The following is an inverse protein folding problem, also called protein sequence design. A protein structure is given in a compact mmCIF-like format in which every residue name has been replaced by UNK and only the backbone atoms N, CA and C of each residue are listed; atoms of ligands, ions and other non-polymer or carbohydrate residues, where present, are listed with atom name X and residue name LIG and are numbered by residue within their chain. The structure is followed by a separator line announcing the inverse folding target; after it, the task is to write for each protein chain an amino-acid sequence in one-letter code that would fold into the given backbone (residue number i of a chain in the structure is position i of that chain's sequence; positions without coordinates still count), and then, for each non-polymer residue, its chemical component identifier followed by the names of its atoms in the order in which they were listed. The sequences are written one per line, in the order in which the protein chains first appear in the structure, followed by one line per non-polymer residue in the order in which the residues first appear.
data_IF_123574770266
#
_entry.id   IF_123574770266
#
_cell.length_a   1.000
_cell.length_b   1.000
_cell.length_c   1.000
_cell.angle_alpha   90.00
_cell.angle_beta   90.00
_cell.angle_gamma   90.00
#
_symmetry.space_group_name_H-M   'P 1'
#
loop_
_entity.id
_entity.type
_entity.pdbx_description
1 polymer ?
#
# COMPACT_ATOMS: atom_id res chain seq x y z
N UNK A 1 -15.27 3.19 24.34
CA UNK A 1 -15.44 3.21 23.27
C UNK A 1 -14.23 2.68 21.99
N UNK A 2 -14.11 1.26 22.21
CA UNK A 2 -13.14 1.17 20.83
C UNK A 2 -12.60 1.58 20.19
N UNK A 3 -11.24 1.99 19.05
CA UNK A 3 -11.33 2.77 18.31
C UNK A 3 -11.49 1.58 16.55
N UNK A 4 -11.81 1.93 15.98
CA UNK A 4 -12.62 0.99 14.92
C UNK A 4 -10.83 0.88 14.11
N UNK A 5 -10.62 2.06 14.07
CA UNK A 5 -8.91 1.92 13.60
C UNK A 5 -8.14 0.67 14.21
N UNK A 6 -8.28 0.33 15.12
CA UNK A 6 -8.12 -0.44 15.83
C UNK A 6 -8.07 -2.22 16.05
N UNK A 7 -9.76 -2.25 15.71
CA UNK A 7 -10.39 -2.96 15.20
C UNK A 7 -9.90 -4.32 14.48
N UNK A 8 -9.65 -5.73 14.26
CA UNK A 8 -9.95 -6.85 13.47
C UNK A 8 -10.09 -6.91 12.61
N UNK A 9 -11.21 -5.46 11.83
CA UNK A 9 -10.95 -5.32 10.42
C UNK A 9 -9.74 -4.74 10.11
N UNK A 10 -9.63 -3.26 10.34
CA UNK A 10 -8.61 -2.53 9.66
C UNK A 10 -6.54 -3.01 10.25
N UNK A 11 -6.91 -3.71 11.25
CA UNK A 11 -5.67 -4.45 11.53
C UNK A 11 -4.80 -4.68 10.59
N UNK A 12 -5.30 -5.69 9.56
CA UNK A 12 -4.30 -6.07 8.72
C UNK A 12 -3.72 -4.98 8.08
N UNK A 13 -4.66 -4.25 7.08
CA UNK A 13 -4.14 -3.09 6.03
C UNK A 13 -3.66 -1.85 6.81
N UNK A 14 -3.69 -1.89 8.38
CA UNK A 14 -3.23 -0.78 8.99
C UNK A 14 -1.70 -1.24 9.18
N UNK A 15 -1.35 -2.81 9.56
CA UNK A 15 -0.09 -3.29 9.97
C UNK A 15 0.83 -3.18 7.96
N UNK A 16 -0.27 -3.54 7.43
CA UNK A 16 0.60 -3.02 6.00
C UNK A 16 1.09 -1.62 5.81
N UNK A 17 0.43 -0.67 5.96
CA UNK A 17 0.47 0.76 5.47
C UNK A 17 1.55 0.93 6.80
N UNK A 18 1.97 0.51 7.63
CA UNK A 18 2.68 0.77 8.41
C UNK A 18 4.48 0.44 8.23
N UNK A 19 3.91 -0.90 7.66
CA UNK A 19 5.80 -1.10 7.31
C UNK A 19 6.03 -0.43 6.21
N UNK A 20 5.07 -0.45 5.51
CA UNK A 20 5.63 0.55 4.25
C UNK A 20 6.24 2.62 4.36
N UNK A 21 5.68 2.54 5.78
CA UNK A 21 5.74 3.89 5.91
C UNK A 21 4.66 4.66 5.50
N UNK A 22 3.59 4.26 5.12
CA UNK A 22 2.49 5.18 4.52
C UNK A 22 1.25 5.68 5.68
N UNK A 23 1.20 4.93 6.89
CA UNK A 23 -0.15 4.84 7.93
C UNK A 23 0.31 6.45 8.42
N UNK A 24 -0.89 7.26 8.31
CA UNK A 24 -0.48 8.68 8.78
C UNK A 24 -0.90 9.15 9.95
N UNK A 25 -0.75 7.89 11.05
CA UNK A 25 -0.46 8.23 12.32
C UNK A 25 0.39 7.75 13.30
N UNK A 26 1.83 7.41 12.20
CA UNK A 26 2.95 6.99 12.79
C UNK A 26 4.03 7.67 13.10
N UNK A 27 4.88 7.92 14.05
CA UNK A 27 6.11 8.67 14.22
C UNK A 27 6.68 9.25 13.19
N UNK A 28 6.92 10.64 12.90
CA UNK A 28 7.49 11.17 12.03
C UNK A 28 8.71 10.81 11.67
N UNK A 29 9.75 10.18 12.56
CA UNK A 29 10.91 9.59 12.36
C UNK A 29 11.00 7.94 11.85
N UNK A 30 10.01 7.22 12.42
CA UNK A 30 9.59 6.23 12.09
C UNK A 30 9.20 5.67 10.57
N UNK A 31 8.55 6.60 10.02
CA UNK A 31 7.42 6.88 8.87
C UNK A 31 8.85 7.42 7.84
N UNK A 32 9.12 8.38 8.29
CA UNK A 32 10.54 8.65 6.99
C UNK A 32 11.56 7.59 7.14
N UNK A 33 12.09 7.13 8.08
CA UNK A 33 13.05 5.77 7.88
C UNK A 33 12.70 4.94 7.10
N UNK A 34 11.15 4.37 7.15
CA UNK A 34 10.29 3.40 6.60
C UNK A 34 10.57 3.44 4.99
N UNK A 35 9.94 4.91 4.56
CA UNK A 35 10.04 5.52 3.41
C UNK A 35 11.00 5.45 2.61
N UNK A 36 12.77 5.92 3.35
CA UNK A 36 14.05 6.09 2.83
C UNK A 36 14.06 4.30 2.37
N UNK A 37 13.65 3.65 3.44
CA UNK A 37 14.12 1.94 3.57
C UNK A 37 13.85 1.27 1.98
N UNK A 38 12.11 2.00 2.06
CA UNK A 38 11.30 1.21 0.86
C UNK A 38 11.60 1.84 -0.51
N UNK A 39 12.60 3.03 -0.74
CA UNK A 39 12.62 3.80 -1.48
C UNK A 39 13.76 3.05 -1.92
N UNK A 40 14.71 2.77 -0.95
CA UNK A 40 16.70 2.48 -1.17
C UNK A 40 16.15 1.10 -1.97
N UNK A 41 15.02 0.23 -1.23
CA UNK A 41 15.30 -1.21 -1.75
C UNK A 41 14.72 -1.44 -3.08
N UNK A 42 14.04 -0.06 -3.91
CA UNK A 42 12.99 0.01 -4.92
C UNK A 42 13.70 0.20 -5.59
N UNK A 43 14.97 1.15 -5.59
CA UNK A 43 16.19 1.72 -6.44
C UNK A 43 17.24 0.64 -6.90
N UNK A 44 17.44 -0.02 -5.50
CA UNK A 44 18.44 -0.99 -5.91
C UNK A 44 18.31 -2.16 -7.21
N UNK A 45 16.59 -2.42 -6.74
CA UNK A 45 16.18 -3.65 -7.78
C UNK A 45 16.13 -2.90 -8.67
N UNK A 46 15.87 -1.70 -9.16
CA UNK A 46 15.58 -1.18 -10.45
C UNK A 46 16.87 -0.71 -11.34
N UNK A 47 17.89 -0.25 -10.66
CA UNK A 47 19.43 -0.39 -11.06
C UNK A 47 19.90 -1.78 -11.59
N UNK A 48 19.86 -2.79 -11.70
CA UNK A 48 20.06 -4.25 -12.89
C UNK A 48 19.28 -4.10 -13.94
N UNK A 49 18.08 -4.03 -13.79
CA UNK A 49 16.93 -4.34 -14.54
C UNK A 49 17.48 -2.93 -15.79
N UNK A 50 17.89 -1.27 -15.39
CA UNK A 50 18.22 -0.66 -16.30
C UNK A 50 19.49 -1.12 -17.16
N UNK A 51 20.20 -1.69 -16.01
CA UNK A 51 22.07 -2.04 -17.19
C UNK A 51 21.74 -3.51 -17.96
N UNK A 52 20.96 -4.27 -17.63
CA UNK A 52 20.30 -5.13 -18.63
C UNK A 52 19.72 -4.42 -19.88
N UNK A 53 18.68 -3.82 -19.53
CA UNK A 53 18.23 -3.14 -20.60
C UNK A 53 19.20 -2.12 -21.57
N UNK A 54 20.49 -1.55 -21.14
CA UNK A 54 20.96 -0.99 -21.90
C UNK A 54 21.96 -1.53 -22.72
N UNK A 55 22.70 -2.99 -22.34
CA UNK A 55 23.87 -4.03 -22.30
C UNK A 55 23.29 -4.31 -23.75
N UNK A 56 21.82 -4.94 -23.57
CA UNK A 56 20.78 -5.65 -24.75
C UNK A 56 20.18 -4.42 -25.38
N UNK A 57 20.68 -3.45 -25.84
CA UNK A 57 19.71 -2.25 -26.75
C UNK A 57 20.21 -3.24 -28.04
N UNK A 58 20.86 -3.59 -28.69
CA UNK A 58 20.68 -4.17 -29.78
C UNK A 58 19.98 -5.99 -30.26
N UNK A 59 19.42 -5.94 -28.97
CA UNK A 59 18.51 -7.35 -29.07
C UNK A 59 17.53 -6.76 -28.47
N UNK A 60 15.81 -6.62 -29.94
CA UNK A 60 14.51 -6.51 -29.76
C UNK A 60 13.61 -7.18 -28.78
N UNK A 61 14.22 -8.85 -28.57
CA UNK A 61 13.77 -9.94 -28.03
C UNK A 61 13.64 -9.25 -26.40
N UNK A 62 15.08 -8.95 -25.99
CA UNK A 62 15.13 -8.83 -24.54
C UNK A 62 14.63 -7.14 -23.97
N UNK A 63 14.59 -6.24 -24.87
CA UNK A 63 14.04 -4.90 -25.23
C UNK A 63 12.75 -4.90 -24.57
N UNK A 64 12.06 -5.92 -25.38
CA UNK A 64 10.58 -5.88 -25.87
C UNK A 64 9.73 -6.59 -23.42
N UNK A 65 11.02 -7.39 -23.36
CA UNK A 65 10.75 -8.26 -22.46
C UNK A 65 11.17 -6.77 -21.08
N UNK A 66 12.22 -6.12 -20.97
CA UNK A 66 12.36 -5.40 -20.22
C UNK A 66 11.43 -4.14 -20.25
N UNK A 67 10.63 -3.52 -20.88
CA UNK A 67 10.29 -2.56 -21.01
C UNK A 67 8.89 -2.81 -20.13
N UNK A 68 7.81 -3.41 -20.06
CA UNK A 68 7.17 -3.39 -18.84
C UNK A 68 7.37 -3.93 -17.18
N UNK A 69 8.83 -4.31 -17.47
CA UNK A 69 9.31 -4.52 -16.25
C UNK A 69 9.35 -3.01 -15.36
N UNK A 70 10.75 -2.51 -15.93
CA UNK A 70 10.72 -1.07 -16.03
C UNK A 70 9.48 0.26 -15.71
N UNK A 71 8.66 -0.30 -16.69
CA UNK A 71 7.41 0.29 -16.18
C UNK A 71 6.65 0.06 -15.30
N UNK A 72 6.48 -1.03 -14.97
CA UNK A 72 5.61 -1.35 -13.50
C UNK A 72 6.58 -1.02 -12.45
N UNK A 73 8.02 -0.53 -12.26
CA UNK A 73 9.09 0.15 -11.65
C UNK A 73 8.22 1.87 -11.33
N UNK A 74 8.46 1.89 -12.48
CA UNK A 74 7.91 3.29 -12.43
C UNK A 74 6.85 4.03 -12.16
N UNK A 75 5.78 2.92 -12.26
CA UNK A 75 4.70 3.36 -11.72
C UNK A 75 4.18 3.10 -9.97
N UNK A 76 4.82 2.00 -10.14
CA UNK A 76 5.17 2.26 -8.30
C UNK A 76 5.61 3.06 -7.68
N UNK A 77 6.79 3.74 -8.12
CA UNK A 77 7.28 4.74 -7.28
C UNK A 77 6.30 5.81 -7.60
N UNK A 78 5.97 6.47 -8.93
CA UNK A 78 5.13 7.15 -9.07
C UNK A 78 3.45 7.01 -7.81
N UNK A 79 3.06 6.05 -7.84
CA UNK A 79 2.10 5.58 -6.91
C UNK A 79 2.56 5.75 -5.54
N UNK A 80 4.07 5.42 -4.64
CA UNK A 80 4.42 5.68 -3.76
C UNK A 80 4.94 6.94 -3.25
N UNK A 81 4.90 7.82 -4.30
CA UNK A 81 5.56 9.45 -3.60
C UNK A 81 3.76 10.26 -3.89
N UNK A 82 2.33 9.53 -5.15
CA UNK A 82 1.89 10.38 -4.95
C UNK A 82 1.02 9.97 -3.01
N UNK A 83 1.02 8.75 -2.90
CA UNK A 83 0.84 8.53 -1.35
C UNK A 83 1.57 9.29 -0.41
N UNK A 84 2.75 9.99 -0.13
CA UNK A 84 3.51 10.33 0.68
C UNK A 84 2.59 11.93 0.25
N UNK A 85 2.23 12.31 -0.65
CA UNK A 85 1.62 13.38 -1.13
C UNK A 85 -0.29 13.87 -0.31
N UNK A 86 -0.48 12.81 -0.74
CA UNK A 86 -2.28 12.45 -0.69
C UNK A 86 -2.20 11.81 1.48
N UNK A 87 -1.38 11.82 1.90
CA UNK A 87 -1.53 11.55 3.11
C UNK A 87 -2.23 12.18 4.30
N UNK A 88 -2.35 13.55 3.99
CA UNK A 88 -3.22 14.33 4.61
C UNK A 88 -5.04 13.78 4.20
N UNK A 89 -4.93 13.53 2.80
CA UNK A 89 -6.32 13.23 2.84
C UNK A 89 -6.50 11.81 3.53
N UNK A 90 -5.57 10.75 3.44
CA UNK A 90 -5.80 9.70 3.76
C UNK A 90 -6.28 9.74 5.22
N UNK A 91 -5.69 11.08 6.36
CA UNK A 91 -5.79 11.20 7.47
C UNK A 91 -7.19 11.75 7.81
N UNK A 92 -7.72 12.50 7.21
CA UNK A 92 -8.85 13.11 7.13
C UNK A 92 -9.91 12.15 6.62
N UNK A 93 -9.65 10.84 5.94
CA UNK A 93 -10.77 9.67 5.37
C UNK A 93 -10.76 9.00 6.55
N UNK A 94 -9.51 8.78 7.39
CA UNK A 94 -9.49 7.73 8.70
C UNK A 94 -10.41 8.18 9.98
N UNK A 95 -10.08 9.48 9.59
CA UNK A 95 -10.52 10.62 11.14
C UNK A 95 -11.84 10.91 11.17
N UNK A 96 -12.80 10.57 9.92
CA UNK A 96 -13.91 10.83 8.99
C UNK A 96 -14.81 9.88 9.42
N UNK A 97 -13.76 8.64 9.52
CA UNK A 97 -14.52 7.13 9.71
C UNK A 97 -14.74 7.01 11.05
N UNK A 98 -13.77 7.34 11.78
CA UNK A 98 -13.96 7.23 13.14
C UNK A 98 -14.98 8.26 13.58
N UNK A 99 -14.83 9.71 12.99
CA UNK A 99 -15.92 9.94 13.51
C UNK A 99 -17.30 9.73 13.37
N UNK A 100 -17.92 9.38 11.98
CA UNK A 100 -19.10 8.20 11.68
C UNK A 100 -19.18 7.07 12.60
N UNK A 101 -18.13 6.69 12.91
CA UNK A 101 -18.06 5.07 14.14
C UNK A 101 -18.78 5.51 15.18
N UNK A 102 -18.35 6.67 15.92
CA UNK A 102 -18.50 7.60 17.02
C UNK A 102 -20.17 8.02 17.26
N UNK A 103 -20.54 8.26 16.13
CA UNK A 103 -22.03 8.94 16.19
C UNK A 103 -23.09 7.94 15.11
N UNK A 104 -22.96 6.72 15.09
CA UNK A 104 -23.42 5.34 14.40
C UNK A 104 -24.09 4.66 15.52
N UNK A 105 -25.43 5.01 15.76
CA UNK A 105 -26.25 4.14 16.93
C UNK A 105 -27.01 3.58 16.19
N UNK A 106 -27.40 3.14 14.99
CA UNK A 106 -28.20 2.49 14.06
C UNK A 106 -27.14 1.01 14.00
N UNK A 107 -28.70 -0.27 14.55
CA UNK A 107 -27.90 -1.14 13.82
C UNK A 107 -27.52 -1.51 12.74
N UNK A 108 -28.28 -1.32 11.93
CA UNK A 108 -27.77 -1.65 10.43
C UNK A 108 -26.81 -1.06 9.68
N UNK A 109 -26.53 -0.15 10.21
CA UNK A 109 -25.47 0.67 9.57
C UNK A 109 -24.47 -0.04 10.12
N UNK A 110 -24.23 -0.56 11.02
CA UNK A 110 -23.27 -1.17 11.76
C UNK A 110 -22.94 -2.73 10.90
N UNK A 111 -24.23 -3.36 10.67
CA UNK A 111 -24.18 -4.70 10.12
C UNK A 111 -23.69 -4.55 8.21
N UNK A 112 -23.93 -3.32 8.17
CA UNK A 112 -23.70 -2.57 6.83
C UNK A 112 -21.57 -2.51 6.47
N UNK A 113 -21.18 -1.83 7.44
CA UNK A 113 -19.93 -1.52 7.73
C UNK A 113 -19.38 -2.76 7.97
N UNK A 114 -19.81 -3.73 8.67
CA UNK A 114 -19.43 -5.56 8.86
C UNK A 114 -19.45 -6.07 7.56
N UNK A 115 -20.06 -5.96 6.89
CA UNK A 115 -20.53 -6.56 5.69
C UNK A 115 -19.49 -5.97 5.03
N UNK A 116 -18.82 -4.64 4.45
CA UNK A 116 -18.06 -4.39 3.50
C UNK A 116 -16.39 -4.57 4.26
N UNK A 117 -16.51 -4.33 5.54
CA UNK A 117 -15.22 -4.61 6.06
C UNK A 117 -14.57 -6.26 6.37
N UNK A 118 -15.70 -7.15 6.26
CA UNK A 118 -15.13 -8.44 5.59
C UNK A 118 -14.63 -8.75 4.22
N UNK A 119 -15.38 -7.85 3.35
CA UNK A 119 -14.78 -8.23 2.16
C UNK A 119 -13.62 -7.44 1.93
N UNK A 120 -13.35 -6.03 2.09
CA UNK A 120 -11.83 -6.01 2.72
C UNK A 120 -11.00 -6.77 3.17
N UNK A 121 -11.40 -7.49 4.00
CA UNK A 121 -10.42 -8.50 4.92
C UNK A 121 -10.29 -9.49 3.51
N UNK A 122 -11.18 -10.52 3.04
CA UNK A 122 -11.27 -10.99 2.10
C UNK A 122 -10.32 -10.75 0.91
N UNK A 123 -10.96 -9.66 -0.04
CA UNK A 123 -9.53 -8.76 -0.84
C UNK A 123 -8.53 -9.04 -0.34
N UNK A 124 -7.55 -8.38 0.74
CA UNK A 124 -6.39 -8.01 1.10
C UNK A 124 -6.08 -9.78 1.04
N UNK A 125 -6.67 -10.62 2.11
CA UNK A 125 -6.04 -12.04 1.84
C UNK A 125 -5.63 -12.61 1.18
N UNK A 126 -6.85 -12.52 -0.27
CA UNK A 126 -6.25 -12.99 -1.44
C UNK A 126 -4.99 -12.26 -2.25
N UNK A 127 -4.78 -10.80 -1.95
CA UNK A 127 -3.91 -10.50 -2.62
C UNK A 127 -2.74 -10.84 -1.26
N UNK A 128 -2.56 -10.68 -0.57
CA UNK A 128 -1.34 -11.69 0.51
C UNK A 128 -1.42 -12.94 0.11
N UNK A 129 -2.36 -14.06 -0.11
CA UNK A 129 -2.02 -15.21 -0.59
C UNK A 129 -1.79 -15.74 -1.59
N UNK A 130 -1.67 -14.90 -2.42
CA UNK A 130 -1.87 -15.25 -4.37
C UNK A 130 -0.57 -14.97 -4.47
N UNK A 131 0.33 -13.69 -3.44
CA UNK A 131 1.62 -13.76 -3.97
C UNK A 131 2.63 -14.83 -3.18
N UNK A 132 2.04 -16.01 -2.61
CA UNK A 132 2.71 -16.96 -2.26
C UNK A 132 2.68 -18.15 -3.28
N UNK A 133 1.90 -17.99 -4.18
CA UNK A 133 1.72 -19.02 -4.97
C UNK A 133 2.76 -19.05 -6.43
N UNK A 134 3.15 -17.78 -6.57
CA UNK A 134 4.08 -17.89 -7.55
C UNK A 134 5.75 -17.41 -6.58
N UNK A 135 5.95 -18.28 -6.40
CA UNK A 135 7.85 -18.71 -6.18
C UNK A 135 7.87 -20.11 -6.15
#
# INVERSE_FOLDING_TARGET
MENILDSAYYRLTKRGLQCIGHWPFQPKREKRYLRCLTFIITISLLIPKIIKCVESWGDADIIIECIPIISCYALALIKFFNWIIMEDRLKQLLTTVERDWRSLTSQRDIETLHHYSEQGRKYNLAYTSTDQNII
#
